data_IF_368357557090
#
_entry.id   IF_368357557090
#
_cell.length_a   1.000
_cell.length_b   1.000
_cell.length_c   1.000
_cell.angle_alpha   90.00
_cell.angle_beta   90.00
_cell.angle_gamma   90.00
#
_symmetry.space_group_name_H-M   'P 1'
#
loop_
_entity.id
_entity.type
_entity.pdbx_description
1 polymer ?
#
# COMPACT_ATOMS: atom_id res chain seq x y z
N UNK A 1 -20.96 -0.98 -19.12
CA UNK A 1 -21.20 -1.88 -18.30
C UNK A 1 -21.09 -1.45 -16.95
N UNK A 2 -21.55 -2.65 -15.61
CA UNK A 2 -21.98 -2.26 -14.09
C UNK A 2 -20.43 -3.06 -13.74
N UNK A 3 -19.43 -2.11 -13.03
CA UNK A 3 -18.80 -2.73 -12.18
C UNK A 3 -18.53 -2.62 -10.65
N UNK A 4 -18.40 -3.87 -10.27
CA UNK A 4 -17.73 -3.86 -8.76
C UNK A 4 -16.93 -3.90 -8.18
N UNK A 5 -17.03 -2.80 -7.36
CA UNK A 5 -15.80 -2.15 -6.52
C UNK A 5 -15.63 -2.91 -5.23
N UNK A 6 -14.42 -3.65 -4.85
CA UNK A 6 -14.72 -4.38 -3.76
C UNK A 6 -13.52 -3.99 -2.87
N UNK A 7 -13.75 -3.58 -1.49
CA UNK A 7 -12.45 -3.48 -0.30
C UNK A 7 -12.58 -4.58 0.33
N UNK A 8 -10.71 -5.19 -0.10
CA UNK A 8 -10.40 -6.40 0.39
C UNK A 8 -10.24 -6.51 2.27
N UNK A 9 -10.62 -4.80 2.74
CA UNK A 9 -9.93 -4.71 4.02
C UNK A 9 -10.92 -5.69 5.08
N UNK A 10 -10.52 -6.45 5.81
CA UNK A 10 -10.99 -7.06 6.55
C UNK A 10 -11.57 -8.62 5.77
N UNK A 11 -11.81 -8.84 4.75
CA UNK A 11 -12.41 -10.26 4.00
C UNK A 11 -11.34 -11.26 3.95
N UNK A 12 -11.73 -12.25 4.01
CA UNK A 12 -10.88 -13.82 4.20
C UNK A 12 -10.67 -13.95 2.49
N UNK A 13 -9.58 -14.20 2.39
CA UNK A 13 -8.73 -14.08 1.25
C UNK A 13 -9.40 -15.23 0.22
N UNK A 14 -9.49 -16.25 0.76
CA UNK A 14 -10.82 -17.84 -0.31
C UNK A 14 -12.02 -17.04 -0.13
N UNK A 15 -12.73 -17.30 0.62
CA UNK A 15 -14.17 -16.92 0.59
C UNK A 15 -14.34 -15.41 -0.11
N UNK A 16 -13.71 -14.40 -0.51
CA UNK A 16 -13.80 -13.06 -0.98
C UNK A 16 -13.55 -13.93 -2.39
N UNK A 17 -12.41 -14.68 -2.78
CA UNK A 17 -12.30 -14.98 -4.43
C UNK A 17 -13.36 -15.94 -4.67
N UNK A 18 -13.84 -16.94 -3.76
CA UNK A 18 -15.21 -17.79 -4.59
C UNK A 18 -16.06 -16.76 -4.91
N UNK A 19 -16.62 -15.51 -3.86
CA UNK A 19 -17.73 -14.98 -4.37
C UNK A 19 -17.48 -14.36 -5.98
N UNK A 20 -16.13 -13.83 -5.92
CA UNK A 20 -15.67 -12.72 -7.34
C UNK A 20 -15.59 -13.60 -8.43
N UNK A 21 -15.45 -15.56 -8.22
CA UNK A 21 -15.15 -15.80 -9.03
C UNK A 21 -16.70 -16.39 -10.03
N UNK A 22 -17.70 -16.55 -8.83
CA UNK A 22 -18.85 -16.86 -9.54
C UNK A 22 -19.59 -15.54 -9.70
N UNK A 23 -19.20 -14.24 -9.66
CA UNK A 23 -19.59 -13.13 -10.25
C UNK A 23 -18.57 -13.15 -11.62
N UNK A 24 -17.57 -13.02 -11.97
CA UNK A 24 -16.73 -13.36 -13.35
C UNK A 24 -17.33 -13.93 -14.10
N UNK A 25 -17.89 -15.15 -13.63
CA UNK A 25 -18.55 -16.37 -14.39
C UNK A 25 -19.93 -15.59 -14.81
N UNK A 26 -20.63 -14.97 -14.01
CA UNK A 26 -22.22 -14.52 -14.61
C UNK A 26 -21.38 -13.17 -15.65
N UNK A 27 -20.73 -12.97 -15.80
CA UNK A 27 -20.20 -11.75 -16.90
C UNK A 27 -19.85 -10.95 -16.21
N UNK A 28 -19.78 -10.20 -14.78
CA UNK A 28 -19.59 -9.14 -14.37
C UNK A 28 -18.58 -8.73 -13.97
N UNK A 29 -17.94 -7.55 -14.10
CA UNK A 29 -16.53 -6.95 -14.21
C UNK A 29 -16.21 -6.27 -12.33
N UNK A 30 -15.56 -6.79 -12.03
CA UNK A 30 -15.12 -7.08 -10.94
C UNK A 30 -13.32 -6.00 -10.48
N UNK A 31 -13.72 -4.85 -9.82
CA UNK A 31 -12.13 -4.55 -9.33
C UNK A 31 -11.96 -4.76 -7.86
N UNK A 32 -10.87 -5.76 -7.58
CA UNK A 32 -10.86 -5.86 -5.69
C UNK A 32 -9.91 -4.70 -5.84
N UNK A 33 -10.27 -3.92 -4.93
CA UNK A 33 -8.43 -2.69 -4.01
C UNK A 33 -8.24 -3.09 -2.53
N UNK A 34 -7.36 -2.53 -2.24
CA UNK A 34 -6.67 -3.08 -0.90
C UNK A 34 -6.38 -4.05 -0.81
N UNK A 35 -5.81 -5.07 -1.33
CA UNK A 35 -5.41 -6.21 -0.99
C UNK A 35 -4.45 -6.57 -0.21
N UNK A 36 -3.78 -5.56 0.52
CA UNK A 36 -2.90 -6.16 1.11
C UNK A 36 -3.74 -6.01 2.75
N UNK A 37 -4.92 -5.58 2.82
CA UNK A 37 -5.41 -5.55 4.13
C UNK A 37 -6.61 -6.82 4.29
N UNK A 38 -6.36 -7.50 3.19
CA UNK A 38 -7.04 -8.99 2.96
C UNK A 38 -6.88 -9.89 4.33
N UNK A 39 -7.24 -10.66 4.74
CA UNK A 39 -6.88 -12.01 5.71
C UNK A 39 -7.10 -13.02 5.00
N UNK A 40 -5.98 -13.78 5.99
CA UNK A 40 -6.30 -15.42 5.88
C UNK A 40 -6.32 -15.92 7.20
N UNK A 41 -7.25 -16.58 7.82
CA UNK A 41 -7.44 -17.38 8.98
C UNK A 41 -5.94 -18.07 9.59
N UNK A 42 -6.32 -18.11 10.76
CA UNK A 42 -4.52 -18.67 11.18
C UNK A 42 -3.62 -18.00 11.78
N UNK A 43 -2.59 -18.02 12.49
CA UNK A 43 -1.31 -16.95 12.73
C UNK A 43 -0.42 -17.23 11.61
N UNK A 44 0.42 -16.06 11.45
CA UNK A 44 1.72 -15.51 10.73
C UNK A 44 2.24 -16.61 10.23
N UNK A 45 2.71 -17.26 11.62
CA UNK A 45 3.88 -18.73 11.17
C UNK A 45 3.75 -19.75 10.32
N UNK A 46 1.96 -19.95 10.43
CA UNK A 46 1.54 -21.24 10.01
C UNK A 46 1.24 -20.77 8.19
N UNK A 47 0.82 -19.60 8.08
CA UNK A 47 0.58 -18.89 6.86
C UNK A 47 1.97 -18.94 6.32
N UNK A 48 2.96 -18.63 6.56
CA UNK A 48 4.45 -18.52 6.72
C UNK A 48 4.89 -19.64 5.97
N UNK A 49 4.89 -20.56 6.90
CA UNK A 49 5.52 -22.09 6.26
C UNK A 49 4.53 -22.63 4.99
N UNK A 50 3.47 -22.41 5.31
CA UNK A 50 2.54 -22.33 3.89
C UNK A 50 2.60 -22.26 2.64
N UNK A 51 3.25 -21.03 2.87
CA UNK A 51 3.88 -19.96 1.69
C UNK A 51 5.21 -20.59 0.99
N UNK A 52 6.23 -20.65 2.12
CA UNK A 52 7.50 -21.15 1.71
C UNK A 52 7.24 -22.84 1.12
N UNK A 53 6.54 -23.79 1.81
CA UNK A 53 6.51 -24.93 0.82
C UNK A 53 5.61 -24.66 -0.22
N UNK A 54 4.80 -23.48 -0.44
CA UNK A 54 4.42 -23.15 -1.92
C UNK A 54 5.80 -23.15 -2.85
N UNK A 55 6.69 -22.24 -1.63
CA UNK A 55 7.89 -21.81 -3.19
C UNK A 55 9.26 -22.36 -3.52
N UNK A 56 8.72 -24.28 -2.33
CA UNK A 56 9.66 -24.79 -3.46
C UNK A 56 8.98 -25.82 -4.33
N UNK A 57 7.84 -25.66 -4.64
CA UNK A 57 7.21 -26.05 -5.99
C UNK A 57 7.92 -25.06 -7.37
N UNK A 58 9.09 -25.11 -7.10
CA UNK A 58 10.01 -25.29 -8.64
C UNK A 58 9.97 -26.39 -9.53
N UNK A 59 10.07 -25.91 -10.85
CA UNK A 59 10.31 -26.75 -12.04
C UNK A 59 12.13 -27.36 -11.73
N UNK A 60 12.07 -28.51 -11.52
CA UNK A 60 13.75 -29.11 -11.35
C UNK A 60 14.87 -28.61 -12.76
N UNK A 61 14.52 -28.81 -13.79
CA UNK A 61 15.03 -28.62 -15.60
C UNK A 61 15.20 -26.73 -15.71
N UNK A 62 14.09 -26.09 -15.27
CA UNK A 62 14.21 -25.00 -15.87
C UNK A 62 13.17 -24.41 -14.70
N UNK A 63 13.53 -23.40 -13.63
CA UNK A 63 12.88 -22.69 -12.90
C UNK A 63 12.08 -21.53 -14.00
N UNK A 64 12.40 -21.19 -14.89
CA UNK A 64 11.79 -20.03 -15.18
C UNK A 64 10.53 -20.41 -15.98
N UNK A 65 10.66 -21.27 -16.50
CA UNK A 65 9.24 -22.41 -17.46
C UNK A 65 8.39 -22.93 -16.18
N UNK A 66 8.40 -23.00 -14.88
CA UNK A 66 7.53 -23.94 -13.57
C UNK A 66 6.50 -23.07 -12.93
N UNK A 67 6.49 -22.98 -12.73
CA UNK A 67 5.37 -22.36 -11.05
C UNK A 67 5.69 -20.89 -11.31
N UNK A 68 5.21 -19.83 -11.50
CA UNK A 68 5.64 -18.52 -10.79
C UNK A 68 4.74 -18.23 -9.44
N UNK A 69 5.85 -17.62 -8.36
CA UNK A 69 5.37 -17.37 -7.41
C UNK A 69 5.56 -15.78 -7.13
N UNK A 70 3.86 -14.95 -6.91
CA UNK A 70 3.76 -14.40 -6.55
C UNK A 70 3.87 -13.51 -5.33
N UNK A 71 4.69 -12.20 -5.31
CA UNK A 71 4.62 -11.60 -3.47
C UNK A 71 3.92 -10.76 -3.39
N UNK A 72 3.24 -10.03 -4.50
CA UNK A 72 2.10 -9.04 -3.77
C UNK A 72 1.14 -9.49 -3.51
N UNK A 73 0.53 -9.26 -2.63
CA UNK A 73 -0.94 -9.10 -2.10
C UNK A 73 -2.12 -9.52 -3.32
N UNK A 74 -2.01 -8.43 -4.33
CA UNK A 74 -3.19 -8.36 -5.34
C UNK A 74 -2.84 -9.58 -6.20
N UNK A 75 -1.50 -10.05 -6.31
CA UNK A 75 -1.23 -11.39 -7.37
C UNK A 75 -1.66 -12.06 -6.60
N UNK A 76 -1.27 -12.41 -5.18
CA UNK A 76 -1.47 -13.46 -4.40
C UNK A 76 -3.30 -13.73 -4.46
N UNK A 77 -4.35 -12.71 -4.31
CA UNK A 77 -5.74 -13.02 -4.64
C UNK A 77 -6.00 -13.17 -6.12
N UNK A 78 -5.35 -12.39 -7.18
CA UNK A 78 -5.43 -12.66 -8.37
C UNK A 78 -5.15 -14.45 -8.42
N UNK A 79 -4.18 -14.93 -8.13
CA UNK A 79 -4.29 -16.29 -8.48
C UNK A 79 -5.24 -17.58 -7.51
N UNK A 80 -5.60 -16.71 -6.26
CA UNK A 80 -6.59 -17.50 -5.62
C UNK A 80 -7.96 -17.31 -6.52
N UNK A 81 -8.48 -16.56 -7.08
CA UNK A 81 -9.29 -16.40 -7.99
C UNK A 81 -8.86 -17.44 -9.29
N UNK A 82 -8.05 -17.33 -9.94
CA UNK A 82 -7.86 -18.03 -11.09
C UNK A 82 -7.40 -19.51 -10.87
N UNK A 83 -7.21 -20.28 -9.47
CA UNK A 83 -7.73 -21.11 -8.92
C UNK A 83 -8.99 -22.10 -8.80
N UNK A 84 -9.84 -21.19 -9.06
CA UNK A 84 -11.36 -21.26 -9.03
C UNK A 84 -12.16 -20.78 -9.89
N UNK A 85 -11.38 -20.33 -11.26
CA UNK A 85 -12.01 -20.22 -12.45
C UNK A 85 -11.64 -21.69 -13.77
N UNK A 86 -12.17 -21.95 -14.37
CA UNK A 86 -12.22 -22.71 -15.46
C UNK A 86 -11.36 -21.65 -16.75
N UNK A 87 -9.90 -21.23 -16.09
CA UNK A 87 -9.16 -20.42 -16.94
C UNK A 87 -8.36 -20.93 -18.36
N UNK A 88 -8.22 -22.40 -18.59
CA UNK A 88 -7.68 -23.07 -19.97
C UNK A 88 -8.98 -22.77 -20.81
N UNK A 89 -10.03 -22.74 -20.24
CA UNK A 89 -11.47 -22.40 -21.47
C UNK A 89 -11.63 -20.71 -21.82
N UNK A 90 -12.13 -20.61 -22.95
CA UNK A 90 -11.91 -19.39 -23.72
C UNK A 90 -13.40 -18.52 -22.88
N UNK A 91 -13.99 -19.42 -22.32
CA UNK A 91 -15.37 -18.58 -21.03
C UNK A 91 -14.38 -18.42 -19.77
N UNK A 92 -13.78 -19.29 -19.36
CA UNK A 92 -12.98 -19.20 -18.18
C UNK A 92 -11.89 -17.61 -18.17
N UNK A 93 -11.13 -17.75 -19.57
CA UNK A 93 -10.12 -16.29 -19.95
C UNK A 93 -10.67 -15.53 -20.12
N UNK A 94 -12.12 -15.52 -20.58
CA UNK A 94 -12.79 -14.30 -20.64
C UNK A 94 -12.95 -13.38 -19.19
N UNK A 95 -14.01 -14.41 -18.73
CA UNK A 95 -14.37 -13.80 -17.03
C UNK A 95 -13.06 -13.78 -16.71
N UNK A 96 -11.79 -13.73 -16.27
CA UNK A 96 -10.54 -13.50 -15.96
C UNK A 96 -10.06 -12.39 -16.14
N UNK A 97 -9.99 -11.42 -17.47
CA UNK A 97 -9.86 -10.81 -18.43
C UNK A 97 -10.73 -9.74 -17.48
N UNK A 98 -11.88 -9.93 -16.77
CA UNK A 98 -12.50 -8.79 -16.37
C UNK A 98 -12.45 -8.83 -15.15
N UNK A 99 -11.13 -9.32 -14.15
CA UNK A 99 -10.85 -9.23 -13.13
C UNK A 99 -9.81 -8.04 -13.02
N UNK A 100 -10.02 -6.91 -11.97
CA UNK A 100 -8.83 -6.15 -11.53
C UNK A 100 -8.78 -6.23 -9.78
N UNK A 101 -6.98 -6.26 -9.61
CA UNK A 101 -6.60 -6.66 -8.22
C UNK A 101 -5.29 -5.35 -8.12
N UNK A 102 -5.74 -4.70 -6.76
CA UNK A 102 -4.80 -3.61 -6.55
C UNK A 102 -4.45 -3.58 -5.20
N UNK A 103 -3.28 -3.04 -4.96
CA UNK A 103 -2.90 -3.18 -3.48
C UNK A 103 -2.96 -1.54 -3.57
N UNK A 104 -3.29 -1.42 -1.89
CA UNK A 104 -3.85 0.26 -1.71
C UNK A 104 -5.05 0.27 -3.25
N UNK A 105 -5.28 1.70 -3.18
CA UNK A 105 -6.71 2.44 -4.10
C UNK A 105 -6.05 3.41 -4.98
N UNK A 106 -5.58 3.45 -6.12
CA UNK A 106 -5.30 4.01 -7.07
C UNK A 106 -6.30 4.94 -7.30
N UNK A 107 -6.25 6.07 -8.02
CA UNK A 107 -6.99 7.54 -7.83
C UNK A 107 -8.11 7.28 -8.41
N UNK A 108 -8.05 6.51 -9.28
CA UNK A 108 -9.54 6.12 -10.35
C UNK A 108 -10.57 5.61 -9.67
N UNK A 109 -9.91 4.78 -8.69
CA UNK A 109 -11.19 4.14 -7.66
C UNK A 109 -11.42 4.76 -6.23
N UNK A 110 -10.31 5.75 -6.06
CA UNK A 110 -10.37 6.99 -4.63
C UNK A 110 -12.16 7.15 -4.26
N UNK A 111 -12.47 8.21 -5.05
CA UNK A 111 -13.81 8.54 -5.68
C UNK A 111 -15.08 7.93 -6.05
N UNK A 112 -14.91 6.42 -6.36
CA UNK A 112 -15.77 5.50 -6.41
C UNK A 112 -16.27 4.69 -5.11
N UNK A 113 -17.32 4.65 -4.86
CA UNK A 113 -18.08 3.83 -3.82
C UNK A 113 -17.75 2.59 -3.65
N UNK A 114 -16.77 1.68 -2.66
CA UNK A 114 -16.53 0.74 -2.53
C UNK A 114 -17.17 -0.24 -1.86
N UNK A 115 -17.46 -1.69 -2.19
CA UNK A 115 -18.65 -2.73 -1.42
C UNK A 115 -18.13 -3.23 -0.55
N UNK A 116 -18.63 -4.15 -0.06
CA UNK A 116 -18.31 -4.92 1.02
C UNK A 116 -18.92 -6.58 0.46
N UNK A 117 -18.43 -8.08 1.16
CA UNK A 117 -19.18 -8.94 1.09
C UNK A 117 -19.20 -9.52 2.35
N UNK A 118 -20.42 -9.03 3.28
CA UNK A 118 -20.48 -9.38 4.34
C UNK A 118 -20.17 -10.56 4.43
N UNK A 119 -20.39 -12.34 3.67
CA UNK A 119 -20.29 -13.24 4.16
C UNK A 119 -18.83 -13.64 3.78
N UNK A 120 -18.16 -12.65 3.34
CA UNK A 120 -16.56 -12.92 3.38
C UNK A 120 -15.91 -11.89 4.48
N UNK A 121 -16.56 -11.36 5.26
CA UNK A 121 -15.95 -10.79 6.09
C UNK A 121 -15.32 -11.45 7.43
N UNK A 122 -14.04 -11.01 7.84
CA UNK A 122 -13.37 -11.90 8.78
C UNK A 122 -13.98 -12.01 10.32
N UNK A 123 -14.61 -10.59 10.59
CA UNK A 123 -15.39 -10.51 11.55
C UNK A 123 -16.44 -11.04 11.73
N UNK A 124 -17.31 -11.52 10.95
CA UNK A 124 -18.84 -12.63 10.71
C UNK A 124 -18.42 -13.67 10.50
N UNK A 125 -17.13 -14.50 10.21
CA UNK A 125 -16.92 -15.55 9.89
C UNK A 125 -15.95 -16.27 10.61
N UNK A 126 -15.17 -15.56 11.41
CA UNK A 126 -13.85 -15.84 12.51
C UNK A 126 -14.57 -16.13 13.85
N UNK A 127 -14.35 -17.18 14.79
CA UNK A 127 -14.46 -16.70 15.79
C UNK A 127 -13.51 -15.47 16.45
N UNK A 128 -13.78 -14.87 17.61
CA UNK A 128 -13.46 -13.59 18.09
C UNK A 128 -12.09 -14.09 18.72
N UNK A 129 -12.13 -14.73 19.11
CA UNK A 129 -10.19 -15.61 19.70
C UNK A 129 -9.46 -16.17 18.82
N UNK A 130 -10.00 -16.36 17.42
CA UNK A 130 -9.25 -17.05 16.77
C UNK A 130 -8.10 -16.49 15.65
N UNK A 131 -7.22 -16.53 16.03
CA UNK A 131 -5.62 -15.71 14.85
C UNK A 131 -6.05 -15.57 13.15
N UNK A 132 -5.60 -14.99 13.01
CA UNK A 132 -5.62 -14.33 11.56
C UNK A 132 -3.83 -13.61 11.44
N UNK A 133 -4.06 -13.61 9.88
CA UNK A 133 -2.94 -12.78 9.44
C UNK A 133 -3.63 -12.57 8.27
N UNK A 134 -2.73 -10.71 8.53
CA UNK A 134 -2.88 -9.56 7.19
C UNK A 134 -2.47 -10.01 6.19
N UNK A 135 -2.35 -9.66 4.40
CA UNK A 135 -1.85 -10.60 3.75
C UNK A 135 -0.79 -9.35 3.33
N UNK A 136 -1.03 -7.99 3.39
CA UNK A 136 0.19 -7.62 3.51
C UNK A 136 1.65 -7.95 4.30
N UNK A 137 0.85 -8.17 5.87
CA UNK A 137 2.09 -8.78 6.64
C UNK A 137 3.01 -9.81 6.09
N UNK A 138 2.31 -10.95 5.62
CA UNK A 138 2.87 -11.92 5.27
C UNK A 138 3.49 -11.64 3.60
N UNK A 139 2.75 -10.95 3.19
CA UNK A 139 3.44 -10.60 1.42
C UNK A 139 4.91 -9.86 1.98
N UNK A 140 5.37 -9.37 2.72
CA UNK A 140 6.66 -8.69 3.18
C UNK A 140 7.24 -9.64 3.96
N UNK A 141 7.39 -10.41 4.30
CA UNK A 141 7.74 -11.49 5.13
C UNK A 141 7.73 -12.80 4.03
N UNK A 142 7.37 -12.91 3.13
CA UNK A 142 8.06 -13.61 1.83
C UNK A 142 9.09 -13.20 0.54
N UNK A 143 8.52 -11.41 0.88
CA UNK A 143 9.82 -10.72 0.36
C UNK A 143 8.66 -9.42 -1.16
N UNK A 144 7.53 -8.78 -0.36
CA UNK A 144 7.14 -7.62 -1.28
C UNK A 144 7.91 -6.68 -0.89
N UNK A 145 8.41 -5.57 -1.49
CA UNK A 145 8.99 -4.84 -1.04
C UNK A 145 8.21 -3.55 -1.41
N UNK A 146 7.15 -3.40 -2.18
CA UNK A 146 6.18 -2.27 -2.43
C UNK A 146 5.83 -1.44 -1.00
N UNK A 147 5.37 -2.56 0.33
CA UNK A 147 4.88 -2.01 1.36
C UNK A 147 4.59 -0.58 1.81
N UNK A 148 5.97 -0.36 2.48
CA UNK A 148 6.38 0.98 2.21
C UNK A 148 5.90 1.99 1.53
N UNK A 149 5.77 1.84 0.15
CA UNK A 149 5.36 2.84 -0.80
C UNK A 149 3.83 2.88 -0.43
N UNK A 150 3.42 1.76 -0.45
CA UNK A 150 1.84 1.47 -0.29
C UNK A 150 1.09 2.57 0.68
N UNK A 151 2.12 1.92 1.97
CA UNK A 151 1.35 2.40 3.64
C UNK A 151 1.43 4.02 3.18
N UNK A 152 2.61 4.99 2.62
CA UNK A 152 2.53 6.30 2.71
C UNK A 152 1.43 6.85 1.65
N UNK A 153 1.04 6.21 0.58
CA UNK A 153 0.21 6.99 -0.16
C UNK A 153 -1.40 6.20 0.51
N UNK A 154 -1.54 5.26 0.59
CA UNK A 154 -2.80 4.95 1.80
C UNK A 154 -2.80 6.09 2.95
N UNK A 155 -1.76 6.52 3.66
CA UNK A 155 -1.99 7.31 4.54
C UNK A 155 -2.46 8.89 4.27
N UNK A 156 -1.61 9.29 2.77
CA UNK A 156 -2.01 10.35 2.27
C UNK A 156 -3.31 10.72 1.81
N UNK A 157 -3.84 9.02 0.95
CA UNK A 157 -5.27 8.66 0.68
C UNK A 157 -6.34 9.12 2.01
N UNK A 158 -5.64 8.63 2.69
CA UNK A 158 -6.88 8.39 3.94
C UNK A 158 -6.95 10.36 4.74
N UNK A 159 -5.87 10.29 4.86
CA UNK A 159 -6.13 12.24 5.30
C UNK A 159 -7.25 13.20 4.11
N UNK A 160 -6.91 12.68 2.76
CA UNK A 160 -7.65 13.09 2.12
C UNK A 160 -9.34 13.24 2.24
N UNK A 161 -9.27 12.15 2.08
CA UNK A 161 -10.77 11.06 2.41
C UNK A 161 -11.48 12.00 3.93
N UNK A 162 -10.72 11.64 4.85
CA UNK A 162 -11.20 12.27 6.15
C UNK A 162 -11.54 13.55 5.87
N UNK A 163 -10.79 14.55 5.30
CA UNK A 163 -11.05 16.08 4.96
C UNK A 163 -12.36 16.05 3.95
N UNK A 164 -12.56 14.92 2.78
CA UNK A 164 -13.74 15.18 2.44
C UNK A 164 -14.94 14.70 3.17
N UNK A 165 -14.87 14.06 4.10
CA UNK A 165 -15.81 13.55 4.58
C UNK A 165 -16.37 14.15 5.64
N UNK A 166 -15.47 15.05 6.46
CA UNK A 166 -16.00 16.31 7.36
C UNK A 166 -16.30 17.11 6.51
N UNK A 167 -16.16 17.88 5.37
CA UNK A 167 -16.65 18.61 4.51
C UNK A 167 -18.04 18.28 4.31
N UNK A 168 -18.46 16.75 3.84
CA UNK A 168 -19.47 16.31 3.33
C UNK A 168 -20.81 16.20 4.35
N UNK A 169 -20.27 16.08 5.71
CA UNK A 169 -21.07 15.80 6.79
C UNK A 169 -21.65 17.00 6.97
N UNK A 170 -20.71 18.31 7.26
CA UNK A 170 -20.97 19.83 7.56
C UNK A 170 -22.27 20.01 6.13
N UNK A 171 -21.94 19.86 4.93
CA UNK A 171 -22.78 19.94 4.26
C UNK A 171 -24.34 19.29 3.71
N UNK A 172 -24.02 18.22 4.48
CA UNK A 172 -25.23 17.66 4.82
C UNK A 172 -26.16 18.10 5.73
N UNK A 173 -25.53 17.87 6.81
CA UNK A 173 -26.19 19.08 7.80
C UNK A 173 -26.87 20.64 7.68
N UNK A 174 -26.24 21.68 6.64
CA UNK A 174 -26.78 22.01 6.18
C UNK A 174 -28.33 22.11 5.45
N UNK A 175 -27.65 20.84 4.25
CA UNK A 175 -28.84 20.51 3.89
C UNK A 175 -30.16 20.60 4.09
N UNK A 176 -29.90 19.58 5.45
CA UNK A 176 -31.05 18.85 6.49
C UNK A 176 -31.60 19.94 7.20
N UNK A 177 -31.02 20.88 7.70
CA UNK A 177 -31.27 22.44 8.45
C UNK A 177 -32.27 23.30 7.26
N UNK A 178 -31.79 23.35 5.93
CA UNK A 178 -32.59 24.13 5.02
C UNK A 178 -33.89 23.27 4.73
N UNK A 179 -34.04 22.05 4.72
CA UNK A 179 -35.20 21.04 4.41
C UNK A 179 -35.74 21.30 6.05
N UNK A 180 -35.34 21.47 6.78
CA UNK A 180 -36.12 21.55 8.52
C UNK A 180 -36.88 23.07 7.65
N UNK A 181 -36.04 23.72 7.91
CA UNK A 181 -36.71 24.98 7.63
C UNK A 181 -37.62 25.54 6.69
N UNK A 182 -37.84 24.90 5.43
CA UNK A 182 -38.27 24.03 4.54
C UNK A 182 -39.95 23.46 4.52
N UNK A 183 -40.23 22.33 5.10
CA UNK A 183 -40.93 21.76 6.24
C UNK A 183 -41.73 22.92 7.22
N UNK A 184 -40.85 23.31 8.19
CA UNK A 184 -41.36 24.51 8.93
C UNK A 184 -42.46 25.34 8.60
N UNK A 185 -41.92 25.93 7.32
CA UNK A 185 -42.64 27.27 6.35
C UNK A 185 -44.04 26.82 5.99
N UNK A 186 -43.63 25.39 5.55
CA UNK A 186 -45.17 24.80 4.68
C UNK A 186 -46.17 24.06 5.57
N UNK A 187 -45.37 23.84 7.11
CA UNK A 187 -46.16 23.21 8.09
C UNK A 187 -46.35 24.82 8.92
N UNK A 188 -45.96 26.09 9.00
CA UNK A 188 -46.58 26.78 9.07
C UNK A 188 -47.19 27.88 9.06
N UNK A 189 -48.18 27.68 7.62
CA UNK A 189 -49.45 27.97 6.75
C UNK A 189 -50.15 27.35 7.87
N UNK A 190 -50.19 26.31 8.95
CA UNK A 190 -51.48 25.69 9.45
C UNK A 190 -51.24 26.04 11.39
N UNK A 191 -50.62 26.72 11.33
CA UNK A 191 -50.49 27.39 12.83
C UNK A 191 -49.26 28.91 13.66
N UNK A 192 -49.91 30.00 13.90
CA UNK A 192 -49.34 30.94 14.36
C UNK A 192 -47.67 30.75 15.35
N UNK A 193 -47.46 29.46 15.57
CA UNK A 193 -46.41 28.47 16.69
C UNK A 193 -44.75 28.46 15.71
N UNK A 194 -45.15 28.59 14.07
CA UNK A 194 -44.35 28.37 13.33
C UNK A 194 -42.94 29.02 12.94
N UNK A 195 -43.71 30.52 13.56
CA UNK A 195 -42.55 31.95 13.14
C UNK A 195 -41.38 31.75 14.30
N UNK A 196 -41.43 31.43 15.25
CA UNK A 196 -39.89 31.28 15.95
C UNK A 196 -39.57 30.42 16.01
N UNK A 197 -39.60 29.07 15.43
CA UNK A 197 -38.79 27.97 15.12
C UNK A 197 -38.18 28.33 13.75
N UNK A 198 -38.89 29.26 12.83
CA UNK A 198 -38.13 29.66 11.38
C UNK A 198 -37.00 30.33 11.49
N UNK A 199 -37.04 30.95 12.52
CA UNK A 199 -35.74 32.02 13.33
C UNK A 199 -34.72 31.00 13.81
N UNK A 200 -35.32 30.37 14.62
CA UNK A 200 -33.70 29.66 15.17
C UNK A 200 -33.09 28.75 13.98
N UNK A 201 -33.93 28.04 13.04
CA UNK A 201 -33.34 27.30 11.92
C UNK A 201 -32.55 28.90 11.13
N UNK A 202 -32.62 29.34 11.00
CA UNK A 202 -31.93 30.63 10.01
C UNK A 202 -30.89 30.99 10.71
N UNK A 203 -30.95 31.25 12.23
CA UNK A 203 -29.93 31.76 13.19
C UNK A 203 -28.75 30.26 12.31
N UNK A 204 -29.01 29.08 13.12
CA UNK A 204 -28.18 27.84 13.14
C UNK A 204 -28.15 27.90 11.53
N UNK A 205 -28.22 27.74 10.35
CA UNK A 205 -28.07 27.48 9.21
C UNK A 205 -27.30 28.62 8.83
N UNK A 206 -26.95 29.91 9.43
CA UNK A 206 -26.29 31.65 9.14
C UNK A 206 -25.02 30.90 10.18
N UNK A 207 -24.99 30.17 11.18
CA UNK A 207 -23.84 30.04 11.47
C UNK A 207 -23.32 28.71 10.98
N UNK A 208 -23.71 27.80 10.47
CA UNK A 208 -23.33 26.74 9.62
C UNK A 208 -22.60 27.50 8.02
N UNK A 209 -23.26 28.38 7.88
CA UNK A 209 -23.12 28.99 6.48
C UNK A 209 -21.08 30.05 6.56
N UNK A 210 -21.29 30.58 7.95
CA UNK A 210 -20.18 31.14 8.41
C UNK A 210 -19.37 30.39 9.09
N UNK A 211 -19.12 29.38 9.46
CA UNK A 211 -18.32 28.47 9.64
C UNK A 211 -17.83 27.46 8.50
N UNK A 212 -18.42 27.68 7.53
CA UNK A 212 -18.32 26.66 6.70
C UNK A 212 -17.38 28.09 5.23
N UNK A 213 -17.55 29.44 5.33
CA UNK A 213 -16.53 30.43 4.98
C UNK A 213 -15.52 30.68 5.59
N UNK A 214 -15.47 30.49 7.31
CA UNK A 214 -14.17 30.42 7.96
C UNK A 214 -13.26 28.84 7.18
N UNK A 215 -13.76 28.21 7.13
CA UNK A 215 -13.00 26.75 6.98
C UNK A 215 -12.34 26.62 5.40
N UNK A 216 -12.82 27.34 4.44
CA UNK A 216 -12.71 27.46 3.47
C UNK A 216 -11.39 28.74 3.43
N UNK A 217 -11.52 30.02 4.19
CA UNK A 217 -10.42 30.68 4.28
C UNK A 217 -9.29 30.34 5.41
N UNK A 218 -9.40 29.44 5.67
CA UNK A 218 -7.97 28.49 6.28
C UNK A 218 -7.55 27.87 5.54
N UNK A 219 -8.27 26.49 5.09
CA UNK A 219 -8.04 25.77 3.74
C UNK A 219 -7.29 26.55 2.76
N UNK A 220 -7.50 27.33 2.34
CA UNK A 220 -6.69 28.00 1.15
C UNK A 220 -5.35 29.31 1.63
N UNK A 221 -5.82 29.33 3.43
CA UNK A 221 -3.94 29.98 3.72
C UNK A 221 -3.51 29.13 3.52
N UNK A 222 -3.45 27.76 4.29
CA UNK A 222 -3.23 26.65 4.84
C UNK A 222 -2.12 25.90 3.31
N UNK A 223 -3.00 25.38 2.07
CA UNK A 223 -2.83 25.50 1.14
C UNK A 223 -1.56 26.32 0.47
N UNK A 224 -1.70 27.84 1.10
CA UNK A 224 -1.14 28.62 0.05
C UNK A 224 -0.19 29.25 1.53
N UNK A 225 0.40 28.49 2.40
CA UNK A 225 1.13 28.07 2.96
C UNK A 225 2.25 27.09 3.12
N UNK A 226 1.68 26.03 2.66
CA UNK A 226 2.03 24.41 2.46
C UNK A 226 3.04 25.00 1.32
N UNK A 227 2.15 25.29 0.35
CA UNK A 227 2.87 26.31 -1.44
C UNK A 227 4.39 26.86 -1.31
N UNK A 228 3.92 27.74 -0.24
CA UNK A 228 5.05 28.66 0.27
C UNK A 228 6.40 28.00 1.04
N UNK A 229 5.85 27.02 1.97
CA UNK A 229 7.14 26.02 2.66
C UNK A 229 7.46 25.28 2.00
N UNK A 230 6.43 24.34 0.97
CA UNK A 230 7.58 23.44 -0.60
C UNK A 230 8.36 24.24 -1.61
N UNK A 231 7.79 25.09 -1.47
CA UNK A 231 8.45 26.55 -2.58
C UNK A 231 9.79 26.70 -1.99
N UNK A 232 9.80 26.85 -0.81
CA UNK A 232 11.03 27.32 -0.12
C UNK A 232 11.96 25.64 0.49
N UNK A 233 11.57 25.10 0.83
CA UNK A 233 12.15 23.81 0.70
C UNK A 233 13.09 23.13 -0.37
N UNK A 234 11.94 23.18 -1.64
CA UNK A 234 12.74 22.60 -2.92
C UNK A 234 13.76 23.92 -3.53
N UNK A 235 14.01 24.98 -2.83
CA UNK A 235 15.12 26.09 -3.53
C UNK A 235 16.23 25.81 -2.42
N UNK A 236 15.90 25.30 -0.99
CA UNK A 236 16.72 24.99 -0.09
C UNK A 236 17.30 23.46 -0.57
N UNK A 237 16.82 22.74 -1.03
CA UNK A 237 17.28 21.40 -1.92
C UNK A 237 18.26 21.80 -3.34
N UNK A 238 17.30 22.26 -3.89
CA UNK A 238 18.55 23.28 -5.57
C UNK A 238 19.58 23.27 -5.09
N UNK A 239 19.72 24.46 -3.94
CA UNK A 239 21.27 24.99 -3.42
C UNK A 239 21.81 24.32 -2.77
N UNK A 240 21.38 23.17 -2.41
CA UNK A 240 22.12 21.98 -1.58
C UNK A 240 22.70 21.56 -2.58
N UNK A 241 21.68 20.81 -3.19
CA UNK A 241 22.48 19.94 -5.02
C UNK A 241 23.54 20.69 -5.59
N UNK A 242 23.03 22.12 -5.96
CA UNK A 242 24.25 22.81 -6.48
C UNK A 242 25.81 22.94 -5.94
N UNK A 243 25.68 22.86 -4.31
CA UNK A 243 26.44 22.99 -3.68
C UNK A 243 27.58 22.22 -3.87
N UNK A 244 26.92 20.53 -3.89
CA UNK A 244 27.16 19.07 -3.89
C UNK A 244 28.15 19.24 -5.29
N UNK A 245 27.56 19.29 -5.93
CA UNK A 245 28.00 19.30 -7.43
C UNK A 245 28.99 20.72 -7.61
N UNK A 246 28.86 21.14 -7.22
CA UNK A 246 29.91 22.17 -7.21
C UNK A 246 31.67 21.82 -6.44
N UNK A 247 31.32 21.08 -5.25
CA UNK A 247 31.99 20.29 -4.28
C UNK A 247 32.37 19.43 -5.22
N UNK A 248 31.99 18.43 -5.79
CA UNK A 248 32.29 17.04 -6.69
C UNK A 248 32.90 17.32 -7.88
N UNK A 249 32.26 18.67 -8.67
CA UNK A 249 33.71 19.04 -9.43
C UNK A 249 34.74 19.71 -9.49
N UNK A 250 34.97 20.26 -7.82
CA UNK A 250 36.35 20.60 -7.34
C UNK A 250 37.15 19.48 -6.97
N UNK A 251 36.12 18.33 -6.24
CA UNK A 251 37.15 17.06 -6.15
C UNK A 251 37.76 16.57 -7.15
N UNK A 252 36.88 16.36 -8.36
CA UNK A 252 37.09 15.38 -9.33
C UNK A 252 38.21 16.90 -10.01
N UNK A 253 37.94 18.11 -10.42
CA UNK A 253 39.55 18.56 -10.44
C UNK A 253 40.74 18.81 -9.65
N UNK A 254 40.98 18.37 -8.54
CA UNK A 254 41.69 17.97 -7.52
C UNK A 254 42.21 16.75 -7.69
N UNK A 255 41.18 15.44 -7.77
CA UNK A 255 41.82 14.23 -8.18
C UNK A 255 42.68 14.30 -9.74
N UNK A 256 42.03 15.26 -10.80
CA UNK A 256 42.61 15.23 -11.90
C UNK A 256 44.26 15.84 -11.88
N UNK A 257 44.14 16.77 -11.21
CA UNK A 257 45.39 17.54 -10.69
C UNK A 257 46.81 16.87 -10.02
N UNK A 258 45.85 15.85 -9.31
CA UNK A 258 46.81 14.63 -8.25
C UNK A 258 46.81 13.51 -9.77
N UNK A 259 46.13 13.25 -10.50
CA UNK A 259 46.25 12.11 -11.46
C UNK A 259 47.60 12.66 -12.47
N UNK A 260 47.72 14.25 -13.05
CA UNK A 260 48.53 14.85 -14.06
C UNK A 260 49.79 14.62 -12.94
N UNK A 261 50.04 14.89 -11.83
CA UNK A 261 51.34 15.06 -10.66
C UNK A 261 51.72 13.67 -10.40
N UNK A 262 50.53 12.63 -10.58
CA UNK A 262 51.53 11.45 -10.49
C UNK A 262 51.79 10.74 -11.70
N UNK A 263 51.26 11.17 -12.68
CA UNK A 263 51.63 10.75 -14.21
C UNK A 263 52.96 11.29 -14.43
N UNK A 264 53.63 12.14 -13.68
CA UNK A 264 54.72 12.66 -13.81
C UNK A 264 55.99 12.27 -13.20
N UNK A 265 55.28 11.19 -12.14
CA UNK A 265 56.42 10.34 -11.78
C UNK A 265 56.13 9.56 -11.35
N UNK A 266 55.75 8.57 -12.35
CA UNK A 266 55.82 7.28 -12.33
C UNK A 266 55.30 6.32 -13.99
N UNK A 267 56.61 6.72 -14.81
CA UNK A 267 57.29 5.79 -15.52
C UNK A 267 57.35 4.36 -14.79
N UNK A 268 57.03 3.22 -14.88
CA UNK A 268 57.34 2.16 -14.60
C UNK A 268 56.20 1.36 -14.43
N UNK A 269 55.72 0.30 -15.27
CA UNK A 269 55.11 -1.25 -15.59
C UNK A 269 53.71 -1.14 -15.40
N UNK A 270 53.08 -1.86 -16.29
CA UNK A 270 52.57 -3.20 -16.03
C UNK A 270 50.79 -2.95 -16.18
N UNK A 271 50.36 -3.42 -17.55
CA UNK A 271 48.62 -3.38 -17.57
C UNK A 271 48.19 -4.39 -16.75
N UNK A 272 46.52 -3.66 -16.99
CA UNK A 272 45.51 -4.70 -16.04
C UNK A 272 45.00 -5.40 -16.67
N UNK A 273 44.62 -6.31 -16.99
CA UNK A 273 43.78 -7.33 -17.62
C UNK A 273 43.49 -8.71 -17.28
N UNK A 274 42.98 -8.87 -16.27
CA UNK A 274 42.95 -10.75 -15.91
C UNK A 274 41.50 -10.80 -15.15
N UNK A 275 40.13 -11.65 -15.73
CA UNK A 275 38.97 -11.53 -14.60
C UNK A 275 39.56 -12.29 -13.64
N UNK A 276 38.72 -11.78 -12.74
CA UNK A 276 38.57 -12.50 -11.13
C UNK A 276 37.90 -14.28 -10.87
N UNK A 277 38.66 -14.74 -10.40
CA UNK A 277 38.78 -15.92 -10.41
C UNK A 277 37.39 -16.75 -9.34
N UNK A 278 36.66 -17.80 -9.99
CA UNK A 278 35.60 -18.22 -9.82
C UNK A 278 36.77 -19.58 -8.02
N UNK A 279 36.69 -19.34 -7.05
CA UNK A 279 37.28 -20.37 -6.26
C UNK A 279 37.19 -20.21 -4.72
N UNK A 280 36.30 -20.46 -4.25
CA UNK A 280 36.13 -20.19 -2.45
C UNK A 280 35.79 -21.45 -2.22
N UNK A 281 36.26 -22.26 -1.75
CA UNK A 281 35.74 -23.56 -0.48
C UNK A 281 35.03 -22.64 0.68
N UNK A 282 34.02 -23.12 0.59
CA UNK A 282 33.30 -23.13 2.27
C UNK A 282 34.38 -23.82 3.60
N UNK A 283 35.09 -23.09 3.71
CA UNK A 283 36.00 -23.43 5.41
C UNK A 283 34.66 -23.79 6.37
N UNK A 284 34.30 -24.66 6.89
CA UNK A 284 33.65 -25.08 7.94
C UNK A 284 34.81 -24.98 9.36
N UNK A 285 34.45 -24.09 9.76
CA UNK A 285 35.22 -24.48 11.67
C UNK A 285 35.21 -25.28 12.56
N UNK A 286 35.86 -26.20 12.76
CA UNK A 286 35.75 -27.52 13.46
C UNK A 286 36.40 -27.03 14.46
N UNK A 287 36.02 -26.54 15.59
CA UNK A 287 36.64 -26.17 17.36
C UNK A 287 37.22 -27.23 17.61
N UNK A 288 38.31 -26.98 17.61
CA UNK A 288 38.89 -28.29 18.54
C UNK A 288 39.50 -27.69 20.20
N UNK A 289 38.74 -28.26 21.46
CA UNK A 289 39.11 -28.14 22.36
C UNK A 289 40.28 -28.35 22.59
N UNK A 290 41.29 -27.53 23.94
CA UNK A 290 42.15 -27.54 24.49
C UNK A 290 42.10 -28.39 25.90
N UNK A 291 42.76 -29.58 25.72
CA UNK A 291 43.07 -30.48 26.90
C UNK A 291 44.34 -30.62 27.11
N UNK A 292 45.10 -29.56 28.43
CA UNK A 292 46.28 -29.63 28.95
C UNK A 292 45.99 -30.38 30.51
N UNK A 293 46.73 -31.71 30.36
CA UNK A 293 46.47 -31.79 31.96
C UNK A 293 47.82 -33.08 31.56
N UNK A 294 49.15 -32.60 31.84
CA UNK A 294 49.99 -33.44 32.41
C UNK A 294 50.29 -33.35 33.63
N UNK A 295 50.53 -35.15 34.36
CA UNK A 295 51.61 -35.45 35.56
C UNK A 295 51.78 -36.84 35.56
N UNK A 296 52.06 -37.63 35.47
CA UNK A 296 53.29 -38.50 36.22
C UNK A 296 52.67 -38.95 37.02
N UNK A 297 52.69 -40.47 36.99
CA UNK A 297 53.46 -41.62 37.96
C UNK A 297 53.79 -42.68 37.69
N UNK A 298 54.84 -43.02 37.83
CA UNK A 298 55.81 -44.21 37.63
C UNK A 298 55.12 -45.43 37.95
N UNK A 299 56.00 -46.61 37.20
CA UNK A 299 56.58 -48.05 37.57
C UNK A 299 54.86 -48.75 37.76
#
# INVERSE_FOLDING_TARGET
MREFIVDAKGHLKGRLASYTAKLLLKGEHVTIVRCEEANISGNIRRNQLKFAAYLHKTMRTNPLRGHRHYRAPSQMIKKAIRGMLPHKSPRGAAAFGRLKTYDGVPTIYEKKKKLVIPDALRVQRLQARAKYTRLGDLAVAVGWGYAGIIGKLEKERLARGKAYHSKKQLDKKVKDAIWEEKQCTKNAVLTKKGKRRENAIKKLVDKLKKTKKGKKGANNKKDGKDKKEEEKEDKKTDNKEKKTDKKEKKDVKEDKKEKTDKKEKGEKNKNPFSPPDLHRPYHYKVAKKTQQAGTEYKD
#
